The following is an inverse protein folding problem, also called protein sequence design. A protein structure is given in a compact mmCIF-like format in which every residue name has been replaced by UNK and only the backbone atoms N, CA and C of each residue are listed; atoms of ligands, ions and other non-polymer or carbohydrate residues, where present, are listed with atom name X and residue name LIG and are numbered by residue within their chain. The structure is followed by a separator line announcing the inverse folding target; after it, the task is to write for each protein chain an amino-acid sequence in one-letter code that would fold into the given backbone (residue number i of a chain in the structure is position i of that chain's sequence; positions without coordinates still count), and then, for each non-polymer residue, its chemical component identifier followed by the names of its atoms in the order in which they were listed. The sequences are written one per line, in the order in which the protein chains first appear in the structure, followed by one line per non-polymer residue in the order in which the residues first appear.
data_IF_776221227527
#
_entry.id   IF_776221227527
#
_cell.length_a   1.000
_cell.length_b   1.000
_cell.length_c   1.000
_cell.angle_alpha   90.00
_cell.angle_beta   90.00
_cell.angle_gamma   90.00
#
_symmetry.space_group_name_H-M   'P 1'
#
loop_
_entity.id
_entity.type
_entity.pdbx_description
1 polymer ?
#
# COMPACT_ATOMS: atom_id res chain seq x y z
N UNK A 1 6.23 -16.98 2.61
CA UNK A 1 5.88 -17.56 4.38
C UNK A 1 6.48 -16.60 5.21
N UNK A 2 6.33 -16.59 6.84
CA UNK A 2 6.73 -15.67 7.76
C UNK A 2 8.29 -16.01 7.42
N UNK A 3 8.84 -14.85 8.07
CA UNK A 3 10.35 -15.20 8.19
C UNK A 3 10.79 -16.61 8.86
N UNK A 4 12.03 -17.51 8.26
CA UNK A 4 12.10 -18.76 8.96
C UNK A 4 12.72 -18.33 10.25
N UNK A 5 12.75 -19.66 11.27
CA UNK A 5 13.46 -19.27 12.69
C UNK A 5 15.14 -19.03 12.55
N UNK A 6 15.49 -18.47 12.84
CA UNK A 6 16.81 -18.52 13.30
C UNK A 6 16.96 -19.37 14.47
N UNK A 7 17.41 -20.46 14.93
CA UNK A 7 17.67 -21.29 15.39
C UNK A 7 17.03 -22.85 15.24
N UNK A 8 16.65 -23.93 16.44
CA UNK A 8 15.66 -24.78 16.43
C UNK A 8 14.31 -24.47 16.69
N UNK A 9 13.86 -25.98 15.48
CA UNK A 9 12.11 -25.65 15.29
C UNK A 9 11.47 -25.74 16.51
N UNK A 10 10.24 -25.37 16.43
CA UNK A 10 9.28 -25.60 17.73
C UNK A 10 8.88 -27.29 17.94
N UNK A 11 9.14 -28.05 16.92
CA UNK A 11 8.48 -29.44 16.63
C UNK A 11 9.91 -30.48 15.98
N UNK A 12 9.73 -31.57 15.90
CA UNK A 12 10.79 -32.25 15.92
C UNK A 12 11.13 -31.80 14.22
N UNK A 13 10.25 -31.82 13.29
CA UNK A 13 10.47 -31.91 11.93
C UNK A 13 10.16 -30.49 11.16
N UNK A 14 10.50 -30.08 9.78
CA UNK A 14 9.81 -28.76 9.74
C UNK A 14 8.57 -29.02 8.49
N UNK A 15 8.03 -29.89 8.41
CA UNK A 15 6.51 -30.36 8.18
C UNK A 15 5.87 -30.63 8.88
N UNK A 16 6.41 -31.10 10.72
CA UNK A 16 5.59 -30.81 11.60
C UNK A 16 5.03 -29.82 12.38
N UNK A 17 6.36 -29.08 12.14
CA UNK A 17 5.84 -27.47 12.78
C UNK A 17 5.09 -26.79 11.35
N UNK A 18 4.98 -26.98 10.83
CA UNK A 18 3.54 -26.04 9.56
C UNK A 18 2.43 -26.87 9.62
N UNK A 19 2.34 -28.33 10.13
CA UNK A 19 1.33 -28.73 10.27
C UNK A 19 0.53 -28.24 11.56
N UNK A 20 1.48 -28.64 13.07
CA UNK A 20 0.95 -27.88 14.00
C UNK A 20 0.86 -26.10 14.23
N UNK A 21 1.57 -25.18 13.26
CA UNK A 21 1.06 -23.71 12.97
C UNK A 21 -0.53 -23.76 12.39
N UNK A 22 -0.61 -24.59 11.50
CA UNK A 22 -1.91 -24.63 10.28
C UNK A 22 -2.84 -25.37 11.82
N UNK A 23 -2.76 -26.23 12.49
CA UNK A 23 -3.59 -26.49 13.62
C UNK A 23 -4.38 -25.13 14.25
N UNK A 24 -3.20 -24.90 14.94
CA UNK A 24 -3.25 -23.78 16.14
C UNK A 24 -3.76 -22.30 15.53
N UNK A 25 -3.69 -22.06 14.09
CA UNK A 25 -4.51 -20.80 13.29
C UNK A 25 -6.07 -21.37 13.25
N UNK A 26 -6.03 -22.87 12.69
CA UNK A 26 -7.63 -23.37 12.99
C UNK A 26 -8.14 -23.20 14.03
N UNK A 27 -7.79 -23.52 15.36
CA UNK A 27 -8.24 -23.24 16.83
C UNK A 27 -8.42 -22.00 17.20
N UNK A 28 -7.61 -20.98 16.47
CA UNK A 28 -7.43 -19.64 17.08
C UNK A 28 -8.70 -19.17 16.21
N UNK A 29 -9.32 -19.15 15.24
CA UNK A 29 -10.33 -18.73 14.28
C UNK A 29 -11.64 -19.52 14.65
N UNK A 30 -11.52 -20.73 14.86
CA UNK A 30 -12.94 -20.93 15.49
C UNK A 30 -13.40 -20.68 17.01
N UNK A 31 -12.29 -20.58 17.75
CA UNK A 31 -12.62 -20.27 19.07
C UNK A 31 -12.11 -18.53 19.64
N UNK A 32 -11.57 -17.81 18.75
CA UNK A 32 -11.22 -16.44 18.71
C UNK A 32 -9.92 -16.09 20.17
N UNK A 33 -10.07 -17.48 20.74
CA UNK A 33 -9.06 -17.41 22.31
C UNK A 33 -8.17 -18.60 22.20
N UNK A 34 -6.81 -18.93 22.47
CA UNK A 34 -6.35 -19.91 22.73
C UNK A 34 -4.94 -19.80 23.95
N UNK A 35 -4.83 -20.64 24.75
CA UNK A 35 -3.85 -20.88 25.29
C UNK A 35 -2.62 -21.60 25.14
N UNK A 36 -1.14 -21.48 24.96
CA UNK A 36 -0.16 -21.73 24.40
C UNK A 36 0.97 -21.31 25.04
N UNK A 37 2.31 -22.22 24.92
CA UNK A 37 3.21 -21.59 25.48
C UNK A 37 3.78 -20.47 24.42
N UNK A 38 3.90 -19.45 25.03
CA UNK A 38 5.02 -18.19 24.42
C UNK A 38 5.40 -17.87 23.32
N UNK A 39 6.32 -18.96 22.91
CA UNK A 39 7.38 -19.45 22.09
C UNK A 39 6.17 -19.96 20.63
N UNK A 40 5.35 -20.71 21.09
CA UNK A 40 4.66 -20.85 19.71
C UNK A 40 3.59 -19.73 19.22
N UNK A 41 2.86 -19.10 20.72
CA UNK A 41 2.09 -17.74 20.11
C UNK A 41 2.93 -16.78 19.57
N UNK A 42 4.04 -16.70 19.48
CA UNK A 42 4.56 -15.95 18.86
C UNK A 42 5.20 -16.19 17.52
N UNK A 43 5.05 -17.64 17.15
CA UNK A 43 5.23 -18.09 16.19
C UNK A 43 4.54 -17.52 14.96
N UNK A 44 3.23 -17.85 15.83
CA UNK A 44 1.62 -18.49 15.18
C UNK A 44 1.09 -16.71 14.39
N UNK A 45 1.51 -15.76 15.26
CA UNK A 45 1.26 -14.56 15.08
C UNK A 45 1.52 -14.13 13.28
N UNK A 46 2.77 -14.16 12.80
CA UNK A 46 2.70 -13.87 11.47
C UNK A 46 2.26 -14.71 10.46
N UNK A 47 1.70 -15.51 11.16
CA UNK A 47 0.91 -16.69 10.36
C UNK A 47 -0.52 -16.17 10.01
N UNK A 48 -1.08 -16.11 11.22
CA UNK A 48 -2.29 -15.72 11.79
C UNK A 48 -2.80 -14.05 11.08
N UNK A 49 -1.99 -13.11 11.44
CA UNK A 49 -1.97 -11.60 10.76
C UNK A 49 -2.30 -12.23 8.98
N UNK A 50 -1.02 -12.80 8.52
CA UNK A 50 -1.26 -12.71 7.36
C UNK A 50 -2.49 -13.61 6.51
N UNK A 51 -3.12 -14.72 7.44
CA UNK A 51 -4.71 -15.11 6.85
C UNK A 51 -4.98 -13.91 7.11
N UNK A 52 -5.97 -13.42 7.99
CA UNK A 52 -6.22 -12.34 8.09
C UNK A 52 -6.18 -11.22 7.13
N UNK A 53 -5.29 -10.83 7.40
CA UNK A 53 -5.03 -10.02 5.72
C UNK A 53 -5.39 -10.41 4.28
N UNK A 54 -5.15 -11.63 3.90
CA UNK A 54 -5.97 -12.65 2.84
C UNK A 54 -7.19 -12.57 3.55
N UNK A 55 -7.80 -12.62 4.34
CA UNK A 55 -9.11 -12.94 4.47
C UNK A 55 -9.95 -11.48 4.03
N UNK A 56 -9.53 -10.25 4.69
CA UNK A 56 -10.00 -9.04 4.32
C UNK A 56 -9.75 -8.58 2.90
N UNK A 57 -8.95 -9.08 2.24
CA UNK A 57 -9.02 -9.06 0.63
C UNK A 57 -10.09 -9.15 0.10
N UNK A 58 -10.90 -10.75 -0.02
CA UNK A 58 -12.12 -11.18 -0.18
C UNK A 58 -12.37 -11.71 -1.43
N UNK A 59 -10.81 -11.87 -2.08
CA UNK A 59 -10.47 -12.33 -3.48
C UNK A 59 -10.76 -14.26 -3.45
N UNK A 60 -10.83 -14.30 -4.72
CA UNK A 60 -10.90 -16.05 -4.98
C UNK A 60 -9.38 -17.01 -4.83
N UNK A 61 -8.53 -15.84 -5.37
CA UNK A 61 -7.55 -16.65 -4.76
C UNK A 61 -6.56 -16.67 -3.20
N UNK A 62 -7.07 -15.72 -2.76
CA UNK A 62 -6.63 -15.51 -1.06
C UNK A 62 -7.54 -16.67 -0.46
N UNK A 63 -9.00 -16.77 -1.11
CA UNK A 63 -10.02 -18.17 -0.26
C UNK A 63 -8.65 -19.33 -1.01
N UNK A 64 -8.26 -19.38 -2.33
CA UNK A 64 -7.66 -20.99 -2.47
C UNK A 64 -6.59 -20.75 -1.67
N UNK A 65 -5.84 -20.08 -1.55
CA UNK A 65 -4.28 -19.80 -0.84
C UNK A 65 -4.39 -20.05 0.58
N UNK A 66 -5.64 -19.84 1.33
CA UNK A 66 -5.82 -20.05 2.99
C UNK A 66 -6.45 -21.66 3.19
N UNK A 67 -6.69 -21.64 2.00
CA UNK A 67 -7.13 -23.19 2.02
C UNK A 67 -6.30 -24.40 2.13
N UNK A 68 -5.16 -23.76 1.26
CA UNK A 68 -3.80 -24.65 1.15
C UNK A 68 -3.15 -24.69 2.70
N UNK A 69 -3.40 -23.80 3.97
CA UNK A 69 -3.11 -23.85 4.90
C UNK A 69 -3.88 -24.53 5.77
N UNK A 70 -5.44 -23.48 5.90
CA UNK A 70 -6.36 -24.22 6.82
C UNK A 70 -7.50 -25.45 5.72
N UNK A 71 -7.48 -26.41 6.42
CA UNK A 71 -8.40 -27.77 5.79
C UNK A 71 -9.71 -27.39 6.08
N UNK A 72 -10.16 -27.00 7.08
CA UNK A 72 -11.64 -27.10 7.78
C UNK A 72 -12.57 -25.67 6.45
N UNK A 73 -12.86 -26.24 5.70
CA UNK A 73 -13.87 -25.43 5.37
C UNK A 73 -15.10 -24.35 5.95
N UNK A 74 -15.70 -24.80 7.24
CA UNK A 74 -16.31 -24.19 8.60
C UNK A 74 -15.56 -22.90 8.63
N UNK A 75 -13.94 -22.83 9.25
CA UNK A 75 -13.63 -22.00 9.74
C UNK A 75 -12.96 -21.01 8.66
N UNK A 76 -12.64 -21.55 7.79
CA UNK A 76 -12.40 -20.82 6.32
C UNK A 76 -13.65 -19.85 5.89
N UNK A 77 -15.14 -20.23 6.14
CA UNK A 77 -16.25 -19.32 5.92
C UNK A 77 -16.28 -18.31 7.17
N UNK A 78 -16.06 -18.61 8.34
CA UNK A 78 -16.25 -17.95 9.32
C UNK A 78 -15.07 -16.71 9.48
N UNK A 79 -13.82 -17.11 8.81
CA UNK A 79 -12.29 -16.15 8.89
C UNK A 79 -13.11 -14.99 7.67
N UNK A 80 -13.80 -15.29 6.56
CA UNK A 80 -13.90 -14.35 5.32
C UNK A 80 -15.49 -13.63 5.48
N UNK A 81 -16.39 -14.33 6.82
CA UNK A 81 -17.59 -13.55 6.84
C UNK A 81 -17.73 -13.06 8.19
N UNK A 82 -16.96 -13.42 9.16
CA UNK A 82 -17.17 -12.83 10.18
C UNK A 82 -15.89 -11.95 10.91
N UNK A 83 -14.80 -12.82 10.91
CA UNK A 83 -13.56 -12.29 11.26
C UNK A 83 -13.00 -10.54 10.38
N UNK A 84 -12.83 -11.03 9.03
CA UNK A 84 -12.65 -10.00 8.01
C UNK A 84 -13.77 -9.05 8.07
N UNK A 85 -14.72 -8.62 8.45
CA UNK A 85 -15.61 -7.42 8.66
C UNK A 85 -15.51 -7.15 10.07
N UNK A 86 -15.10 -7.75 10.78
CA UNK A 86 -14.76 -7.00 12.32
C UNK A 86 -13.46 -6.64 11.99
N UNK A 87 -12.47 -6.72 11.28
CA UNK A 87 -11.09 -6.48 11.43
C UNK A 87 -10.25 -5.55 10.02
N UNK A 88 -11.96 -5.28 9.21
CA UNK A 88 -11.79 -4.43 7.81
C UNK A 88 -11.10 -2.93 8.38
N UNK A 89 -11.13 -2.28 9.16
CA UNK A 89 -11.25 -0.57 9.56
C UNK A 89 -9.22 -0.89 10.19
N UNK A 90 -8.91 -2.20 10.58
CA UNK A 90 -7.75 -2.28 11.50
C UNK A 90 -6.78 -2.39 10.34
N UNK A 91 -5.52 -1.73 10.50
CA UNK A 91 -4.39 -2.03 9.82
C UNK A 91 -2.92 -2.92 10.47
N UNK A 92 -3.50 -3.79 10.06
CA UNK A 92 -2.38 -5.20 11.32
C UNK A 92 -2.58 -5.01 12.34
N UNK A 93 -2.05 -5.48 13.40
CA UNK A 93 -2.03 -6.33 14.74
C UNK A 93 -3.45 -7.01 15.27
N UNK A 94 -4.06 -7.99 14.24
CA UNK A 94 -5.60 -8.23 14.28
C UNK A 94 -5.29 -9.02 15.84
N UNK A 95 -3.80 -9.82 16.29
CA UNK A 95 -3.86 -10.50 17.18
C UNK A 95 -3.09 -9.65 18.83
N UNK A 96 -3.56 -10.36 19.90
CA UNK A 96 -2.92 -10.06 21.11
C UNK A 96 -2.06 -11.04 21.52
N UNK A 97 -1.05 -11.17 22.40
CA UNK A 97 -0.63 -11.93 23.39
C UNK A 97 -0.22 -11.68 24.49
N UNK A 98 -1.02 -12.05 25.70
CA UNK A 98 -1.14 -11.74 27.09
C UNK A 98 -0.47 -13.11 27.54
N UNK A 99 0.77 -12.67 28.15
CA UNK A 99 1.46 -13.71 29.61
C UNK A 99 0.99 -14.16 30.38
N UNK A 100 0.69 -15.46 30.72
CA UNK A 100 0.12 -15.85 31.90
C UNK A 100 1.53 -16.62 32.82
N UNK A 101 1.17 -16.64 34.04
CA UNK A 101 1.66 -18.03 34.76
C UNK A 101 2.47 -19.08 33.77
N UNK A 102 3.51 -19.40 34.74
CA UNK A 102 4.35 -20.93 33.94
C UNK A 102 3.01 -21.73 34.18
N UNK A 103 3.24 -22.88 33.09
CA UNK A 103 2.82 -24.30 33.67
C UNK A 103 3.36 -24.97 34.72
N UNK A 104 2.24 -25.59 35.60
CA UNK A 104 2.76 -26.74 36.42
C UNK A 104 3.43 -27.87 36.28
N UNK A 105 4.53 -27.85 36.60
CA UNK A 105 5.33 -29.35 36.07
C UNK A 105 6.73 -29.02 35.68
N UNK A 106 6.64 -28.50 33.97
CA UNK A 106 7.46 -27.83 33.52
C UNK A 106 8.12 -26.56 33.24
N UNK A 107 7.61 -25.95 34.00
CA UNK A 107 7.66 -24.55 34.58
C UNK A 107 7.83 -23.58 33.37
N UNK A 108 6.83 -24.17 31.76
CA UNK A 108 6.93 -23.48 31.01
C UNK A 108 5.86 -22.12 30.68
N UNK A 109 6.63 -21.41 30.09
CA UNK A 109 6.34 -19.69 29.80
C UNK A 109 4.99 -19.75 28.72
N UNK A 110 3.76 -19.71 29.83
CA UNK A 110 2.50 -19.95 28.66
C UNK A 110 2.07 -18.27 28.39
N UNK A 111 1.25 -18.35 27.52
CA UNK A 111 0.40 -17.32 26.81
C UNK A 111 -1.14 -17.21 26.05
N UNK A 112 -1.88 -16.63 26.54
CA UNK A 112 -2.62 -16.58 25.54
C UNK A 112 -2.78 -15.91 24.70
N UNK A 113 -3.29 -16.17 23.56
CA UNK A 113 -3.30 -15.50 22.01
C UNK A 113 -4.45 -15.26 21.60
N UNK A 114 -5.14 -14.60 21.63
CA UNK A 114 -6.61 -13.81 21.42
C UNK A 114 -6.81 -13.00 19.73
N UNK A 115 -7.95 -13.16 18.71
CA UNK A 115 -8.34 -11.86 18.11
C UNK A 115 -8.34 -10.60 18.74
N UNK A 116 -8.26 -9.77 18.22
CA UNK A 116 -8.76 -8.81 18.81
C UNK A 116 -9.80 -8.13 18.30
N UNK A 117 -11.25 -7.92 19.41
CA UNK A 117 -12.48 -7.90 18.72
C UNK A 117 -12.92 -6.37 18.80
N UNK A 118 -12.19 -5.40 20.01
CA UNK A 118 -12.36 -4.21 20.00
C UNK A 118 -12.09 -3.02 18.79
N UNK A 119 -12.95 -2.83 18.20
CA UNK A 119 -12.66 -1.72 17.52
C UNK A 119 -11.90 -0.85 17.71
N UNK A 120 -10.65 -0.27 16.46
CA UNK A 120 -9.68 0.86 16.58
C UNK A 120 -10.65 1.82 17.65
N UNK A 121 -9.97 2.66 18.46
CA UNK A 121 -10.69 4.10 18.96
C UNK A 121 -11.26 4.73 18.09
N UNK A 122 -12.20 5.30 18.54
CA UNK A 122 -13.09 6.01 17.55
C UNK A 122 -12.67 7.06 17.13
N UNK A 123 -11.50 7.62 18.03
CA UNK A 123 -10.74 9.24 17.02
C UNK A 123 -9.99 9.24 16.05
N UNK A 124 -9.49 7.58 15.65
CA UNK A 124 -8.45 7.00 14.46
C UNK A 124 -9.91 6.73 13.62
N UNK A 125 -10.85 5.95 13.57
CA UNK A 125 -12.03 5.85 13.08
C UNK A 125 -12.34 7.41 12.48
N UNK A 126 -12.81 8.33 12.87
CA UNK A 126 -13.12 8.91 12.59
C UNK A 126 -12.17 10.07 11.54
N UNK A 127 -10.66 10.42 12.21
CA UNK A 127 -9.75 10.81 11.10
C UNK A 127 -9.88 10.08 9.73
N UNK A 128 -9.81 8.60 9.87
CA UNK A 128 -9.82 7.95 8.63
C UNK A 128 -10.98 8.18 7.65
N UNK A 129 -12.24 8.77 8.46
CA UNK A 129 -13.19 8.59 8.09
C UNK A 129 -13.27 10.40 7.31
N UNK A 130 -12.54 11.32 7.86
CA UNK A 130 -12.91 13.04 7.87
C UNK A 130 -11.38 12.85 6.50
N UNK A 131 -10.58 12.22 6.51
CA UNK A 131 -9.28 12.17 5.38
C UNK A 131 -9.98 11.79 4.33
N UNK A 132 -10.63 10.60 4.47
CA UNK A 132 -11.27 9.82 2.86
C UNK A 132 -12.28 10.84 2.29
N UNK A 133 -13.40 11.68 3.05
CA UNK A 133 -14.04 12.48 2.53
C UNK A 133 -13.24 13.78 2.04
N UNK A 134 -12.11 14.53 2.47
CA UNK A 134 -11.48 15.23 2.06
C UNK A 134 -11.08 15.32 1.47
N UNK A 135 -10.16 13.87 0.52
CA UNK A 135 -10.24 13.59 -0.37
C UNK A 135 -10.69 13.28 -1.45
N UNK A 136 -12.12 12.89 -1.22
CA UNK A 136 -13.21 12.79 -2.31
C UNK A 136 -13.36 14.41 -2.39
N UNK A 137 -13.60 15.30 -1.43
CA UNK A 137 -14.06 16.96 -2.07
C UNK A 137 -12.80 17.19 -2.80
N UNK A 138 -11.11 17.05 -2.52
CA UNK A 138 -10.37 17.97 -3.03
C UNK A 138 -10.23 17.09 -5.10
N UNK A 139 -10.88 15.99 -5.04
CA UNK A 139 -11.42 15.41 -6.37
C UNK A 139 -12.70 15.47 -7.17
N UNK A 140 -13.71 16.16 -6.29
CA UNK A 140 -14.67 16.67 -7.01
C UNK A 140 -14.07 18.47 -7.04
N UNK A 141 -13.29 18.69 -6.63
CA UNK A 141 -12.58 20.50 -7.07
C UNK A 141 -11.39 20.33 -7.84
N UNK A 142 -11.21 19.46 -8.08
CA UNK A 142 -9.86 19.22 -9.42
C UNK A 142 -10.72 18.88 -10.67
N UNK A 143 -12.41 18.13 -10.48
CA UNK A 143 -13.16 17.77 -12.04
C UNK A 143 -13.45 19.07 -12.00
N UNK A 144 -14.14 20.42 -10.91
CA UNK A 144 -14.71 20.84 -11.44
C UNK A 144 -13.85 22.15 -12.38
N UNK A 145 -12.94 22.42 -11.81
CA UNK A 145 -11.98 23.10 -11.97
C UNK A 145 -11.45 22.44 -13.52
N UNK A 146 -11.23 21.24 -13.53
CA UNK A 146 -11.10 20.88 -15.30
C UNK A 146 -12.35 21.31 -15.97
N UNK A 147 -13.52 20.69 -15.47
CA UNK A 147 -14.81 21.40 -16.27
C UNK A 147 -15.04 22.82 -16.83
N UNK A 148 -14.60 23.93 -15.74
CA UNK A 148 -14.76 25.34 -15.98
C UNK A 148 -13.25 25.79 -17.13
N UNK A 149 -12.08 24.97 -16.87
CA UNK A 149 -11.11 25.51 -17.93
C UNK A 149 -11.38 24.51 -19.47
N UNK A 150 -11.95 23.61 -19.87
CA UNK A 150 -12.84 23.29 -21.09
C UNK A 150 -13.96 23.85 -21.43
N UNK A 151 -14.77 25.02 -21.07
CA UNK A 151 -15.96 25.70 -21.04
C UNK A 151 -15.18 26.87 -21.74
N UNK A 152 -14.06 27.40 -21.07
CA UNK A 152 -13.53 28.80 -20.92
C UNK A 152 -12.67 28.92 -22.47
N UNK A 153 -12.65 27.74 -23.45
CA UNK A 153 -11.85 27.68 -24.43
C UNK A 153 -12.51 27.51 -25.78
N UNK A 154 -13.95 27.59 -25.30
CA UNK A 154 -15.19 27.62 -26.37
C UNK A 154 -15.69 28.84 -26.93
N UNK A 155 -15.58 29.97 -26.27
CA UNK A 155 -15.69 31.04 -26.13
C UNK A 155 -14.78 32.35 -26.87
N UNK A 156 -14.67 32.36 -27.60
CA UNK A 156 -14.28 33.37 -29.37
C UNK A 156 -13.52 34.60 -28.64
N UNK A 157 -12.65 34.96 -27.45
CA UNK A 157 -12.22 36.21 -27.26
C UNK A 157 -10.78 36.32 -27.56
N UNK A 158 -10.28 35.17 -28.43
CA UNK A 158 -8.63 35.27 -28.87
C UNK A 158 -8.46 36.21 -30.35
N UNK A 159 -9.45 36.46 -31.41
CA UNK A 159 -9.31 37.05 -32.35
C UNK A 159 -8.95 38.91 -31.85
N UNK A 160 -9.80 38.96 -30.91
CA UNK A 160 -9.84 40.68 -30.94
C UNK A 160 -8.89 41.01 -30.30
N UNK A 161 -7.51 40.35 -29.41
CA UNK A 161 -6.80 40.84 -28.57
C UNK A 161 -5.48 41.10 -30.01
N UNK A 162 -5.19 40.07 -30.55
CA UNK A 162 -4.20 40.12 -31.37
C UNK A 162 -4.02 41.20 -32.48
N UNK A 163 -5.45 41.57 -32.59
CA UNK A 163 -5.28 43.22 -33.85
C UNK A 163 -4.60 44.05 -32.92
N UNK A 164 -5.09 44.09 -31.67
CA UNK A 164 -4.48 45.63 -30.84
C UNK A 164 -3.22 45.43 -30.78
N UNK A 165 -2.47 44.25 -30.47
CA UNK A 165 -1.45 43.64 -30.46
C UNK A 165 0.23 43.96 -31.58
N UNK A 166 -0.64 44.14 -32.66
CA UNK A 166 -0.05 44.79 -33.67
C UNK A 166 0.07 46.17 -34.35
N UNK A 167 -0.59 47.17 -33.76
CA UNK A 167 -0.85 48.75 -33.46
C UNK A 167 0.53 49.28 -32.60
N UNK A 168 0.38 48.27 -31.47
CA UNK A 168 1.16 48.81 -30.12
C UNK A 168 2.78 48.87 -30.50
N UNK A 169 3.38 48.21 -31.86
CA UNK A 169 4.61 47.89 -31.43
C UNK A 169 5.36 49.16 -32.30
N UNK A 170 4.77 49.72 -32.81
CA UNK A 170 5.53 51.27 -33.56
C UNK A 170 6.25 52.25 -32.11
N UNK A 171 6.15 52.46 -31.21
CA UNK A 171 7.21 53.46 -30.30
C UNK A 171 7.50 52.82 -28.88
N UNK A 172 8.42 52.21 -28.83
CA UNK A 172 9.50 52.44 -27.80
C UNK A 172 9.25 52.49 -26.50
N UNK A 173 9.58 51.99 -25.46
CA UNK A 173 9.89 51.62 -24.14
C UNK A 173 9.51 51.42 -22.99
N UNK A 174 9.66 50.51 -22.04
CA UNK A 174 9.63 50.40 -20.48
C UNK A 174 9.68 48.60 -20.20
N UNK A 175 11.15 48.73 -19.51
CA UNK A 175 11.25 48.07 -18.75
C UNK A 175 10.41 45.99 -18.47
N UNK A 176 9.42 45.60 -18.62
CA UNK A 176 9.28 44.29 -19.20
C UNK A 176 10.20 43.24 -19.80
N UNK A 177 10.51 43.42 -20.70
CA UNK A 177 11.40 42.62 -21.74
C UNK A 177 12.82 42.11 -20.71
N UNK A 178 13.08 42.40 -19.74
CA UNK A 178 14.31 42.19 -19.28
C UNK A 178 14.14 40.81 -18.46
N UNK A 179 12.68 39.95 -17.51
CA UNK A 179 12.59 39.45 -16.94
C UNK A 179 12.11 38.12 -18.04
N UNK A 180 11.15 38.23 -19.08
CA UNK A 180 11.20 37.80 -20.26
C UNK A 180 11.95 36.75 -20.62
N UNK A 181 13.02 37.58 -21.69
CA UNK A 181 14.42 37.15 -22.14
C UNK A 181 14.86 36.40 -21.07
N UNK A 182 15.27 36.62 -19.73
CA UNK A 182 15.50 35.83 -19.02
C UNK A 182 15.02 34.67 -18.34
N UNK A 183 13.53 33.94 -18.44
CA UNK A 183 12.72 33.24 -18.64
C UNK A 183 12.87 32.07 -19.55
N UNK A 184 13.09 32.82 -20.79
CA UNK A 184 13.23 32.24 -22.14
C UNK A 184 14.39 31.55 -22.22
N UNK A 185 15.67 32.29 -21.59
CA UNK A 185 17.09 31.78 -22.11
C UNK A 185 17.36 30.45 -21.07
N UNK A 186 16.44 30.35 -20.06
CA UNK A 186 16.67 29.24 -18.94
C UNK A 186 15.46 28.04 -19.51
N UNK A 187 14.55 28.41 -19.56
CA UNK A 187 14.05 26.95 -20.28
C UNK A 187 15.02 26.38 -21.84
N UNK A 188 14.99 27.63 -22.56
CA UNK A 188 16.65 27.38 -23.72
C UNK A 188 17.29 26.07 -23.12
N UNK A 189 17.95 26.33 -21.93
CA UNK A 189 19.55 26.02 -21.47
C UNK A 189 18.93 24.82 -21.02
N UNK A 190 17.47 24.46 -20.32
CA UNK A 190 16.96 23.23 -19.80
C UNK A 190 16.58 22.45 -20.75
N UNK A 191 16.10 22.58 -21.75
CA UNK A 191 15.55 21.99 -23.07
C UNK A 191 17.00 21.15 -23.91
N UNK A 192 18.37 21.90 -23.66
CA UNK A 192 19.62 21.70 -24.40
C UNK A 192 20.29 20.90 -23.48
N UNK A 193 20.09 20.83 -22.35
CA UNK A 193 20.70 19.71 -21.37
C UNK A 193 19.60 18.63 -21.39
N UNK A 194 18.20 18.44 -21.66
CA UNK A 194 17.62 17.49 -21.69
C UNK A 194 17.94 16.79 -23.13
N UNK A 195 18.27 17.86 -24.30
CA UNK A 195 18.35 16.87 -25.26
C UNK A 195 19.82 16.36 -25.36
N UNK A 196 20.92 16.50 -24.77
CA UNK A 196 21.98 15.89 -24.47
C UNK A 196 21.96 15.06 -23.74
N UNK A 197 21.25 14.74 -22.76
CA UNK A 197 21.31 13.54 -22.14
C UNK A 197 20.21 12.47 -22.49
N UNK A 198 19.42 12.90 -23.20
CA UNK A 198 18.90 11.97 -24.16
C UNK A 198 19.44 11.34 -25.22
N UNK A 199 20.88 12.23 -25.73
CA UNK A 199 21.70 11.79 -27.10
C UNK A 199 22.80 10.79 -26.87
N UNK A 200 23.32 11.37 -25.24
CA UNK A 200 24.18 10.06 -24.40
C UNK A 200 23.28 8.93 -24.01
N UNK A 201 22.67 9.16 -23.53
CA UNK A 201 21.50 7.74 -23.80
C UNK A 201 21.21 6.51 -24.11
N UNK A 202 20.65 7.22 -26.18
CA UNK A 202 21.00 6.83 -27.27
C UNK A 202 21.94 6.36 -28.07
N UNK A 203 23.28 6.51 -27.42
CA UNK A 203 24.72 6.52 -27.58
C UNK A 203 24.99 5.55 -26.97
N UNK A 204 24.83 4.72 -25.94
CA UNK A 204 25.32 4.21 -24.80
C UNK A 204 24.41 2.60 -25.29
N UNK A 205 22.93 3.23 -25.51
CA UNK A 205 22.32 1.89 -25.82
C UNK A 205 22.72 1.16 -27.08
N UNK A 206 22.77 1.79 -28.09
CA UNK A 206 23.78 1.48 -29.22
C UNK A 206 25.22 0.98 -29.33
N UNK A 207 26.14 1.54 -28.35
CA UNK A 207 27.14 0.65 -27.88
C UNK A 207 26.85 -0.78 -27.46
N UNK A 208 25.95 -0.81 -26.92
CA UNK A 208 25.59 -2.06 -25.80
C UNK A 208 25.20 -2.79 -26.70
N UNK A 209 24.45 -2.80 -27.65
CA UNK A 209 23.88 -3.17 -28.54
C UNK A 209 24.79 -3.73 -29.95
N UNK A 210 26.23 -2.93 -29.96
CA UNK A 210 26.76 -3.48 -31.15
C UNK A 210 28.05 -4.48 -30.08
N UNK A 211 28.39 -4.59 -28.86
CA UNK A 211 29.23 -5.27 -28.52
C UNK A 211 28.25 -6.66 -27.73
N UNK A 212 26.96 -6.83 -27.71
CA UNK A 212 25.87 -7.77 -28.09
C UNK A 212 26.03 -8.96 -29.36
N UNK A 213 26.92 -8.06 -30.40
CA UNK A 213 26.43 -9.25 -31.66
C UNK A 213 27.87 -9.81 -31.71
N UNK A 214 28.73 -9.34 -31.39
CA UNK A 214 30.34 -9.50 -31.72
C UNK A 214 30.83 -10.84 -30.81
N UNK A 215 29.81 -11.48 -30.04
CA UNK A 215 30.06 -12.41 -28.76
C UNK A 215 29.44 -13.81 -28.93
#
# INVERSE_FOLDING_TARGET
MPKPSKGPRLASSPAHERLMLANMATSLFAHGRITTTLPKAKRLRPLAERLITFAKRGDLSSRRRVMRVIRDKSVVHILFTQIAEQMEQREGGYTRITKIAPRRGDNAPQAVIELVTEPLSAKKATVKEAEAAAKVAAKDEDAEVAAAADAAIADGAAEDAVNQAVDANESGADVAQADEAAEDLEKTADQADEAAEAAEEAADVAEDAEEASKK
#
